data_IF_486815416797
#
_entry.id   IF_486815416797
#
_cell.length_a   1.000
_cell.length_b   1.000
_cell.length_c   1.000
_cell.angle_alpha   90.00
_cell.angle_beta   90.00
_cell.angle_gamma   90.00
#
_symmetry.space_group_name_H-M   'P 1'
#
loop_
_entity.id
_entity.type
_entity.pdbx_description
1 polymer ?
#
# COMPACT_ATOMS: atom_id res chain seq x y z
N UNK A 1 -25.86 -12.55 -19.46
CA UNK A 1 -24.70 -11.68 -18.41
C UNK A 1 -25.84 -10.40 -17.82
N UNK A 2 -25.62 -10.12 -17.01
CA UNK A 2 -26.79 -8.93 -16.38
C UNK A 2 -25.85 -7.63 -16.27
N UNK A 3 -26.46 -6.30 -16.17
CA UNK A 3 -25.89 -5.33 -16.36
C UNK A 3 -24.74 -5.08 -14.68
N UNK A 4 -25.39 -5.48 -13.75
CA UNK A 4 -24.69 -5.65 -12.64
C UNK A 4 -23.09 -6.54 -12.82
N UNK A 5 -23.44 -7.30 -13.09
CA UNK A 5 -22.36 -8.33 -13.36
C UNK A 5 -20.76 -7.67 -14.62
N UNK A 6 -21.78 -7.02 -15.60
CA UNK A 6 -20.39 -6.59 -16.41
C UNK A 6 -19.96 -5.15 -15.78
N UNK A 7 -20.74 -4.21 -14.57
CA UNK A 7 -19.66 -3.59 -14.11
C UNK A 7 -19.19 -4.07 -13.02
N UNK A 8 -19.41 -4.94 -12.32
CA UNK A 8 -18.48 -5.48 -11.37
C UNK A 8 -16.93 -6.02 -11.97
N UNK A 9 -17.37 -6.90 -13.01
CA UNK A 9 -16.20 -7.60 -14.30
C UNK A 9 -15.05 -6.22 -14.82
N UNK A 10 -15.80 -4.92 -14.53
CA UNK A 10 -14.89 -3.71 -15.43
C UNK A 10 -14.19 -3.14 -14.19
N UNK A 11 -14.99 -2.97 -12.86
CA UNK A 11 -14.36 -2.57 -12.07
C UNK A 11 -12.88 -3.05 -11.25
N UNK A 12 -13.32 -4.36 -11.44
CA UNK A 12 -12.52 -5.86 -11.31
C UNK A 12 -10.90 -5.26 -12.20
N UNK A 13 -11.33 -5.70 -13.48
CA UNK A 13 -9.84 -5.37 -14.44
C UNK A 13 -9.68 -3.66 -14.44
N UNK A 14 -10.25 -2.92 -13.80
CA UNK A 14 -9.23 -1.61 -13.71
C UNK A 14 -8.55 -1.93 -12.40
N UNK A 15 -9.02 -2.47 -11.58
CA UNK A 15 -8.46 -2.35 -10.33
C UNK A 15 -7.26 -3.17 -10.25
N UNK A 16 -6.60 -4.39 -10.93
CA UNK A 16 -6.03 -5.12 -11.41
C UNK A 16 -4.79 -4.20 -12.02
N UNK A 17 -5.45 -3.71 -13.42
CA UNK A 17 -4.61 -2.59 -14.44
C UNK A 17 -3.89 -1.50 -13.22
N UNK A 18 -4.91 -1.27 -12.63
CA UNK A 18 -4.14 0.44 -12.00
C UNK A 18 -3.23 -0.28 -10.88
N UNK A 19 -3.43 -1.20 -10.45
CA UNK A 19 -2.68 -1.69 -9.14
C UNK A 19 -1.06 -2.39 -9.95
N UNK A 20 -1.24 -3.21 -10.85
CA UNK A 20 0.01 -3.72 -12.06
C UNK A 20 0.91 -2.49 -12.21
N UNK A 21 -0.05 -1.42 -12.79
CA UNK A 21 0.79 -0.11 -13.31
C UNK A 21 1.33 0.39 -11.72
N UNK A 22 0.84 0.76 -10.66
CA UNK A 22 1.50 1.58 -9.77
C UNK A 22 2.62 0.35 -9.11
N UNK A 23 2.24 -1.01 -8.97
CA UNK A 23 3.90 -1.63 -8.72
C UNK A 23 4.87 -1.44 -9.50
N UNK A 24 4.22 -1.71 -10.94
CA UNK A 24 5.81 -1.02 -11.80
C UNK A 24 6.29 0.12 -11.37
N UNK A 25 5.71 1.30 -11.44
CA UNK A 25 6.03 2.25 -10.89
C UNK A 25 7.01 2.51 -9.41
N UNK A 26 6.32 2.06 -8.65
CA UNK A 26 7.01 1.87 -7.29
C UNK A 26 8.69 1.32 -7.82
N UNK A 27 8.38 0.05 -8.60
CA UNK A 27 9.41 -0.72 -8.56
C UNK A 27 10.70 -0.04 -9.63
N UNK A 28 10.14 0.64 -10.29
CA UNK A 28 11.03 1.60 -11.15
C UNK A 28 11.91 2.53 -9.95
N UNK A 29 10.94 3.46 -9.44
CA UNK A 29 11.72 4.62 -8.86
C UNK A 29 12.59 3.77 -7.97
N UNK A 30 11.76 3.07 -6.98
CA UNK A 30 13.11 2.35 -6.34
C UNK A 30 14.74 1.74 -6.53
N UNK A 31 14.44 1.40 -7.93
CA UNK A 31 15.48 0.66 -8.94
C UNK A 31 16.57 1.78 -9.24
N UNK A 32 15.92 2.81 -9.06
CA UNK A 32 16.73 4.94 -9.52
C UNK A 32 17.04 4.72 -8.37
N UNK A 33 16.45 4.98 -7.37
CA UNK A 33 16.35 5.89 -6.21
C UNK A 33 17.42 4.86 -5.35
N UNK A 34 17.83 3.73 -5.65
CA UNK A 34 18.78 2.95 -5.05
C UNK A 34 20.56 2.75 -5.70
N UNK A 35 20.20 3.54 -7.14
CA UNK A 35 21.10 3.62 -7.98
C UNK A 35 21.86 5.37 -7.15
N UNK A 36 21.18 5.86 -6.73
CA UNK A 36 21.93 6.68 -6.02
C UNK A 36 21.99 7.05 -5.05
N UNK A 37 21.44 5.99 -3.96
CA UNK A 37 21.46 5.83 -2.44
C UNK A 37 21.90 4.61 -1.99
N UNK A 38 23.14 4.24 -1.26
CA UNK A 38 23.06 2.71 -1.45
C UNK A 38 22.06 1.78 -0.84
N UNK A 39 20.79 1.82 -0.16
CA UNK A 39 19.77 1.34 0.10
C UNK A 39 18.93 1.93 1.15
N UNK A 40 17.68 1.37 1.26
CA UNK A 40 16.74 2.28 2.15
C UNK A 40 17.02 2.39 3.51
N UNK A 41 17.83 1.37 4.08
CA UNK A 41 18.71 1.91 5.63
C UNK A 41 19.32 2.69 5.74
N UNK A 42 20.23 3.26 4.42
CA UNK A 42 20.98 4.43 4.89
C UNK A 42 19.93 5.82 5.09
N UNK A 43 18.75 5.70 4.33
CA UNK A 43 18.16 7.34 3.90
C UNK A 43 17.57 7.62 4.79
N UNK A 44 17.96 7.94 6.27
CA UNK A 44 17.68 7.67 7.71
C UNK A 44 16.40 7.60 8.15
N UNK A 45 15.53 6.85 7.72
CA UNK A 45 14.35 6.71 8.04
C UNK A 45 14.07 6.73 9.46
N UNK A 46 13.06 7.73 10.07
CA UNK A 46 12.61 8.06 11.58
C UNK A 46 11.82 7.52 11.58
N UNK A 47 10.85 6.60 12.99
CA UNK A 47 9.61 5.84 12.99
C UNK A 47 8.96 6.90 13.00
N UNK A 48 7.42 6.82 12.46
CA UNK A 48 6.39 7.48 12.88
C UNK A 48 6.61 9.14 12.93
N UNK A 49 7.29 9.79 12.57
CA UNK A 49 7.54 10.92 12.09
C UNK A 49 7.16 11.86 10.69
N UNK A 50 7.39 13.33 10.86
CA UNK A 50 7.24 13.48 9.39
C UNK A 50 8.68 13.92 8.81
N UNK A 51 9.47 13.69 9.53
CA UNK A 51 11.25 13.86 8.74
C UNK A 51 11.42 12.30 8.08
N UNK A 52 10.94 10.78 8.54
CA UNK A 52 11.06 9.49 8.37
C UNK A 52 10.44 9.55 7.62
N UNK A 53 9.10 9.89 7.40
CA UNK A 53 8.41 9.92 5.85
C UNK A 53 9.02 10.87 4.70
N UNK A 54 9.36 11.97 5.32
CA UNK A 54 10.12 12.87 4.03
C UNK A 54 11.55 11.85 3.57
N UNK A 55 12.25 11.43 4.42
CA UNK A 55 13.33 10.52 3.86
C UNK A 55 12.95 9.26 3.53
N UNK A 56 11.68 8.67 3.67
CA UNK A 56 11.43 7.06 3.03
C UNK A 56 10.98 7.64 1.58
N UNK A 57 10.03 8.88 0.95
CA UNK A 57 9.40 9.17 0.29
C UNK A 57 10.11 9.73 -0.61
N UNK A 58 11.23 10.93 -0.44
CA UNK A 58 11.97 11.75 -1.02
C UNK A 58 12.55 10.78 -2.62
N UNK A 59 13.44 9.70 -1.61
CA UNK A 59 14.09 9.09 -3.28
C UNK A 59 13.46 8.60 -4.01
N UNK A 60 12.08 7.99 -3.58
CA UNK A 60 11.28 7.71 -4.18
C UNK A 60 10.44 8.51 -5.28
N UNK A 61 9.81 9.12 -4.69
CA UNK A 61 9.13 10.34 -5.86
C UNK A 61 10.01 10.99 -6.47
N UNK A 62 11.17 11.48 -6.22
CA UNK A 62 12.23 11.99 -7.38
C UNK A 62 11.92 11.40 -8.42
N UNK A 63 11.52 10.29 -8.89
CA UNK A 63 11.82 9.37 -9.82
C UNK A 63 10.45 9.32 -10.20
N UNK A 64 9.18 10.01 -9.65
CA UNK A 64 8.29 9.75 -10.29
C UNK A 64 7.49 11.15 -10.97
N UNK A 65 6.24 10.61 -11.71
CA UNK A 65 6.21 12.54 -12.06
C UNK A 65 4.50 12.32 -11.23
N UNK A 66 4.53 13.10 -10.88
CA UNK A 66 4.02 14.28 -9.62
C UNK A 66 2.51 14.84 -10.05
N UNK A 67 1.58 14.87 -9.85
CA UNK A 67 0.60 16.03 -10.26
C UNK A 67 0.56 16.95 -8.73
N UNK A 68 0.39 16.16 -7.28
CA UNK A 68 0.72 17.30 -6.63
C UNK A 68 1.23 16.57 -5.23
N UNK A 69 1.90 17.09 -4.90
CA UNK A 69 2.78 17.12 -3.46
C UNK A 69 2.13 17.69 -2.51
N UNK A 70 1.74 17.11 -0.93
CA UNK A 70 1.16 17.44 -0.25
C UNK A 70 2.31 17.34 1.11
N UNK A 71 3.45 16.91 0.73
CA UNK A 71 4.23 16.81 1.89
C UNK A 71 3.59 15.46 3.31
N UNK A 72 4.55 16.77 4.34
CA UNK A 72 4.15 15.54 5.40
C UNK A 72 2.50 16.74 6.31
N UNK A 73 1.66 17.30 5.44
CA UNK A 73 0.74 18.29 6.27
C UNK A 73 0.14 17.49 6.62
N UNK A 74 -0.40 17.80 7.74
CA UNK A 74 -1.67 17.23 8.93
C UNK A 74 -3.03 18.56 8.47
N UNK A 75 -2.75 19.44 8.09
CA UNK A 75 -3.73 20.26 7.66
C UNK A 75 -4.68 19.50 6.15
N UNK A 76 -5.64 19.25 7.02
CA UNK A 76 -6.74 18.27 5.93
C UNK A 76 -7.43 18.93 5.06
N UNK A 77 -6.82 20.60 4.97
CA UNK A 77 -7.48 21.05 3.56
C UNK A 77 -6.40 21.36 2.60
N UNK A 78 -5.09 20.79 2.81
CA UNK A 78 -4.07 20.43 1.91
C UNK A 78 -4.20 18.57 1.44
N UNK A 79 -4.17 18.49 2.73
CA UNK A 79 -4.13 16.81 2.36
C UNK A 79 -4.68 15.98 1.28
N UNK A 80 -5.82 16.85 1.72
CA UNK A 80 -6.98 16.38 0.59
C UNK A 80 -6.63 16.19 -0.76
N UNK A 81 -5.75 17.24 -1.42
CA UNK A 81 -5.48 17.47 -2.65
C UNK A 81 -4.50 15.91 -3.05
N UNK A 82 -4.08 15.33 -2.24
CA UNK A 82 -3.35 14.36 -2.16
C UNK A 82 -4.15 13.09 -2.00
N UNK A 83 -4.73 12.56 -0.71
CA UNK A 83 -5.42 11.18 -0.46
C UNK A 83 -6.85 11.73 -0.12
N UNK A 84 -7.96 10.79 0.16
CA UNK A 84 -8.72 10.61 0.94
C UNK A 84 -8.89 11.51 1.78
N UNK A 85 -9.76 12.23 2.06
CA UNK A 85 -9.82 13.30 3.09
C UNK A 85 -11.09 12.67 4.32
N UNK A 86 -11.55 11.34 4.08
CA UNK A 86 -12.43 10.10 4.87
C UNK A 86 -11.38 9.28 5.29
N UNK A 87 -12.51 8.86 6.62
CA UNK A 87 -11.87 7.65 7.62
C UNK A 87 -11.53 6.45 6.82
N UNK A 88 -10.22 5.98 6.77
CA UNK A 88 -9.81 4.59 5.98
C UNK A 88 -11.02 3.69 6.66
N UNK A 89 -11.47 2.51 5.88
CA UNK A 89 -12.10 1.19 6.51
C UNK A 89 -10.88 0.01 6.05
N UNK A 90 -11.25 -0.88 7.18
CA UNK A 90 -11.10 -2.69 6.68
C UNK A 90 -12.03 -2.65 5.55
N UNK A 91 -11.47 -4.06 4.75
CA UNK A 91 -12.20 -5.25 3.96
C UNK A 91 -12.96 -5.33 4.66
N UNK A 92 -13.40 -5.34 6.21
CA UNK A 92 -14.81 -6.03 6.67
C UNK A 92 -15.55 -5.30 6.81
N UNK A 93 -15.58 -3.68 6.31
CA UNK A 93 -16.15 -2.12 6.78
C UNK A 93 -16.25 -1.55 8.09
N UNK A 94 -15.29 -2.00 8.91
CA UNK A 94 -14.65 -1.86 10.16
C UNK A 94 -13.71 -0.89 10.13
N UNK A 95 -13.92 0.19 10.90
CA UNK A 95 -12.71 1.38 11.27
C UNK A 95 -11.80 0.62 11.90
N UNK A 96 -10.54 1.34 11.29
CA UNK A 96 -9.06 1.15 11.56
C UNK A 96 -9.27 1.56 13.38
N UNK A 97 -8.68 0.39 14.24
CA UNK A 97 -8.49 0.51 15.48
C UNK A 97 -9.34 1.56 16.41
N UNK A 98 -10.76 1.68 16.28
CA UNK A 98 -11.79 1.88 16.54
C UNK A 98 -11.53 4.03 16.36
N UNK A 99 -10.47 4.39 15.71
CA UNK A 99 -9.99 5.77 15.87
C UNK A 99 -10.07 6.33 14.59
N UNK A 100 -10.52 7.67 14.27
CA UNK A 100 -11.01 8.11 13.00
C UNK A 100 -9.13 8.32 12.06
N UNK A 101 -8.73 7.48 11.63
CA UNK A 101 -7.43 7.69 10.77
C UNK A 101 -7.79 8.16 9.30
N UNK A 102 -7.48 9.18 9.21
CA UNK A 102 -7.64 9.68 8.27
C UNK A 102 -6.31 10.22 7.82
N UNK A 103 -5.94 9.99 6.13
CA UNK A 103 -4.85 10.04 5.92
C UNK A 103 -4.74 11.32 5.35
N UNK A 104 -5.34 12.61 4.79
CA UNK A 104 -5.21 13.74 4.79
C UNK A 104 -4.66 14.41 5.56
N UNK A 105 -4.92 14.10 7.00
CA UNK A 105 -4.60 15.01 8.64
C UNK A 105 -3.33 14.23 9.71
N UNK A 106 -2.96 13.38 8.33
CA UNK A 106 -1.65 12.58 9.41
C UNK A 106 -0.42 13.06 9.03
N UNK A 107 0.16 14.12 9.80
CA UNK A 107 1.36 14.55 10.08
C UNK A 107 2.67 13.85 9.92
N UNK A 108 2.90 12.46 10.32
CA UNK A 108 3.82 11.92 10.43
C UNK A 108 3.64 10.53 8.81
N UNK A 109 3.40 11.08 7.68
CA UNK A 109 3.22 10.22 6.47
C UNK A 109 3.31 11.23 5.54
N UNK A 110 4.14 10.72 4.36
CA UNK A 110 4.38 11.87 2.89
C UNK A 110 3.43 11.41 2.49
N UNK A 111 2.54 12.37 1.64
CA UNK A 111 1.14 12.16 0.68
C UNK A 111 1.68 12.70 -0.62
N UNK A 112 1.53 11.95 -2.06
CA UNK A 112 1.24 12.81 -3.33
C UNK A 112 0.18 11.80 -3.82
N UNK A 113 0.18 12.84 -5.26
CA UNK A 113 -0.62 12.21 -5.96
C UNK A 113 -0.22 12.08 -7.46
N UNK A 114 -0.10 10.87 -8.02
CA UNK A 114 0.50 10.72 -9.31
C UNK A 114 -0.26 11.23 -10.32
N UNK A 115 0.58 11.88 -11.70
CA UNK A 115 0.16 12.09 -12.55
C UNK A 115 -1.19 10.68 -13.44
N UNK A 116 -1.20 9.69 -13.13
CA UNK A 116 -2.09 9.10 -13.55
C UNK A 116 -3.38 8.80 -12.32
N UNK A 117 -3.18 9.70 -11.54
CA UNK A 117 -4.02 9.57 -10.41
C UNK A 117 -4.14 8.84 -9.49
N UNK A 118 -2.99 8.44 -9.30
CA UNK A 118 -2.97 7.10 -8.06
C UNK A 118 -2.60 8.51 -7.11
N UNK A 119 -3.35 8.16 -5.45
CA UNK A 119 -2.53 8.56 -4.57
C UNK A 119 -1.29 7.47 -3.95
N UNK A 120 0.02 8.30 -3.49
CA UNK A 120 0.65 7.20 -2.17
C UNK A 120 0.67 8.05 -1.46
N UNK A 121 0.83 7.27 -0.16
CA UNK A 121 1.29 7.62 1.09
C UNK A 121 2.14 6.80 1.77
N UNK A 122 3.77 7.55 2.55
CA UNK A 122 4.77 6.74 3.02
C UNK A 122 4.23 6.49 4.59
N UNK A 123 4.49 5.40 5.19
CA UNK A 123 4.75 5.42 6.31
C UNK A 123 6.00 4.70 7.41
N UNK A 124 6.84 5.44 7.78
CA UNK A 124 7.80 5.07 8.17
C UNK A 124 7.54 4.58 9.73
N UNK A 125 8.24 2.97 9.94
CA UNK A 125 8.66 2.69 10.92
C UNK A 125 9.61 1.73 11.27
N UNK A 126 10.67 1.70 10.89
CA UNK A 126 11.93 0.83 10.87
C UNK A 126 13.04 1.65 10.44
N UNK A 127 13.82 2.44 11.19
CA UNK A 127 14.78 3.09 10.58
C UNK A 127 16.06 2.47 10.06
N UNK A 128 16.20 1.02 10.38
CA UNK A 128 17.65 0.24 10.00
C UNK A 128 16.86 -1.06 9.27
N UNK A 129 15.79 -1.06 9.08
CA UNK A 129 14.98 -1.98 8.06
C UNK A 129 15.78 -3.30 8.80
N UNK A 130 15.76 -3.47 9.95
CA UNK A 130 16.33 -4.54 10.47
C UNK A 130 15.12 -5.33 11.33
N UNK A 131 15.37 -6.49 11.87
CA UNK A 131 14.51 -6.91 13.66
C UNK A 131 14.23 -5.72 14.31
N UNK A 132 12.97 -5.92 14.93
CA UNK A 132 12.85 -5.08 15.95
C UNK A 132 11.15 -5.50 16.53
N UNK A 133 11.36 -4.96 17.60
CA UNK A 133 10.22 -5.37 18.63
C UNK A 133 8.65 -4.62 18.49
N UNK A 134 8.56 -4.26 17.10
CA UNK A 134 7.42 -3.09 16.68
C UNK A 134 6.58 -3.87 15.52
N UNK A 135 5.57 -4.30 16.65
CA UNK A 135 4.84 -5.63 15.70
C UNK A 135 4.36 -5.48 14.10
N UNK A 136 4.38 -3.43 13.90
CA UNK A 136 4.17 -3.59 12.20
C UNK A 136 5.62 -3.12 11.67
N UNK A 137 6.27 -4.32 12.20
CA UNK A 137 8.18 -4.06 11.53
C UNK A 137 8.17 -5.95 11.34
N UNK A 138 8.21 -6.25 10.22
CA UNK A 138 8.14 -7.49 9.69
C UNK A 138 9.58 -8.30 8.83
N UNK A 139 9.74 -8.78 8.61
CA UNK A 139 10.60 -9.53 7.77
C UNK A 139 10.69 -10.42 6.82
N UNK A 140 10.96 -9.95 5.79
CA UNK A 140 10.39 -11.07 4.27
C UNK A 140 10.90 -12.29 4.66
N UNK A 141 12.21 -12.01 4.82
CA UNK A 141 13.43 -13.40 5.01
C UNK A 141 13.66 -13.15 6.35
N UNK A 142 13.68 -13.98 7.47
CA UNK A 142 14.26 -13.84 8.75
C UNK A 142 15.89 -14.14 8.69
N UNK A 143 16.15 -15.28 7.48
CA UNK A 143 17.59 -15.62 7.38
C UNK A 143 18.82 -14.28 6.79
N UNK A 144 18.06 -13.74 6.27
CA UNK A 144 18.52 -12.22 5.34
C UNK A 144 18.33 -10.70 6.17
N UNK A 145 17.53 -11.09 7.92
CA UNK A 145 16.96 -9.72 8.09
C UNK A 145 16.81 -9.09 6.90
N UNK A 146 15.83 -9.10 6.49
CA UNK A 146 15.11 -8.71 5.47
C UNK A 146 13.57 -7.77 6.03
N UNK A 147 13.87 -6.95 6.32
CA UNK A 147 12.72 -6.31 7.45
C UNK A 147 11.99 -5.08 6.58
N UNK A 148 10.87 -4.83 6.78
CA UNK A 148 10.20 -3.68 6.62
C UNK A 148 11.09 -2.49 6.78
N UNK A 149 11.66 -1.46 6.27
CA UNK A 149 11.55 -0.18 6.83
C UNK A 149 10.31 -0.06 7.03
N UNK A 150 9.06 0.31 6.21
CA UNK A 150 7.88 1.14 6.27
C UNK A 150 6.67 0.48 5.18
N UNK A 151 5.74 1.19 5.25
CA UNK A 151 4.81 0.60 4.33
C UNK A 151 4.63 1.90 3.32
N UNK A 152 3.95 1.16 2.45
CA UNK A 152 3.21 2.39 1.28
C UNK A 152 1.67 1.81 0.79
N UNK A 153 0.55 2.86 0.92
CA UNK A 153 -0.75 2.67 0.55
C UNK A 153 -1.01 3.27 -0.63
N UNK A 154 -1.40 2.65 -2.17
CA UNK A 154 -1.86 2.98 -2.79
C UNK A 154 -3.20 3.15 -2.90
N UNK A 155 -3.80 4.51 -2.95
CA UNK A 155 -5.05 4.56 -3.02
C UNK A 155 -5.48 4.91 -4.95
N UNK A 156 -5.83 3.84 -5.92
CA UNK A 156 -5.58 3.57 -6.81
C UNK A 156 -6.76 4.18 -7.72
N UNK A 157 -7.51 5.23 -7.00
CA UNK A 157 -8.40 6.02 -7.49
C UNK A 157 -8.41 7.43 -7.25
N UNK A 158 -7.65 7.50 -6.09
CA UNK A 158 -7.39 8.69 -5.91
C UNK A 158 -8.15 9.67 -4.93
N UNK A 159 -7.84 10.80 -4.77
CA UNK A 159 -8.57 11.97 -3.41
C UNK A 159 -10.02 11.81 -3.01
N UNK A 160 -10.53 11.79 -4.63
CA UNK A 160 -11.80 12.11 -4.47
C UNK A 160 -13.10 11.30 -4.40
N UNK A 161 -12.40 9.58 -5.22
CA UNK A 161 -13.13 8.59 -5.90
C UNK A 161 -12.87 7.52 -4.47
N UNK A 162 -13.86 6.44 -4.81
CA UNK A 162 -13.42 5.29 -3.94
C UNK A 162 -14.32 5.63 -2.67
N UNK A 163 -14.14 4.20 -1.92
CA UNK A 163 -14.64 4.25 -0.35
C UNK A 163 -13.84 4.22 0.37
N UNK A 164 -11.94 4.65 0.22
CA UNK A 164 -11.44 4.56 1.31
C UNK A 164 -10.78 3.36 1.78
N UNK A 165 -11.16 2.29 1.52
CA UNK A 165 -11.03 0.52 2.14
C UNK A 165 -9.96 0.07 1.78
N UNK A 166 -9.68 -0.87 2.49
CA UNK A 166 -8.33 -1.77 2.22
C UNK A 166 -9.21 -3.07 1.30
N UNK A 167 -8.40 -3.21 0.42
CA UNK A 167 -8.60 -4.18 -0.54
C UNK A 167 -9.49 -3.74 -1.91
N UNK A 168 -9.77 -2.90 -1.63
CA UNK A 168 -10.57 -2.16 -2.34
C UNK A 168 -10.38 -0.87 -3.35
N UNK A 169 -9.95 -0.27 -2.73
CA UNK A 169 -9.14 1.00 -3.50
C UNK A 169 -7.54 1.24 -2.68
N UNK A 170 -7.14 0.94 -1.55
CA UNK A 170 -6.42 0.94 -0.85
C UNK A 170 -5.75 -0.69 -0.79
N UNK A 171 -4.64 -0.24 -1.36
CA UNK A 171 -3.54 -1.45 -1.34
C UNK A 171 -2.02 -1.00 -0.67
N UNK A 172 -1.83 -1.86 0.32
CA UNK A 172 -0.38 -2.14 0.66
C UNK A 172 0.75 -2.88 -0.18
N UNK A 173 1.98 -1.64 0.27
CA UNK A 173 3.27 -2.67 -0.07
C UNK A 173 4.62 -2.27 0.76
N UNK A 174 5.53 -3.15 0.92
CA UNK A 174 6.10 -3.28 2.07
C UNK A 174 7.51 -2.49 1.39
N UNK A 175 8.15 -1.72 1.94
CA UNK A 175 9.34 -1.33 1.34
C UNK A 175 10.79 -1.95 2.93
N UNK A 176 11.40 -2.38 2.06
CA UNK A 176 12.80 -3.07 2.79
C UNK A 176 14.19 -2.62 2.20
N UNK A 177 15.17 -3.11 2.57
CA UNK A 177 16.33 -3.31 2.10
C UNK A 177 16.79 -3.79 0.55
N UNK A 178 15.17 -4.59 0.47
CA UNK A 178 15.96 -5.39 -1.23
C UNK A 178 14.93 -5.36 -1.97
N UNK A 179 14.08 -3.86 -1.85
CA UNK A 179 12.83 -3.72 -2.52
C UNK A 179 11.50 -3.40 -2.17
N UNK A 180 10.39 -3.40 -2.92
CA UNK A 180 9.23 -2.67 -2.52
C UNK A 180 8.19 -4.05 -2.62
N UNK A 181 7.68 -5.14 -2.22
CA UNK A 181 7.03 -5.98 -1.80
C UNK A 181 5.46 -5.76 -1.94
N UNK A 182 4.58 -6.50 -2.32
CA UNK A 182 3.26 -6.24 -2.45
C UNK A 182 2.52 -7.22 -0.71
N UNK A 183 2.41 -6.69 -0.07
CA UNK A 183 1.70 -6.70 1.11
C UNK A 183 1.09 -7.99 0.92
N UNK A 184 0.88 -9.28 1.24
CA UNK A 184 0.10 -10.77 1.45
C UNK A 184 0.82 -11.60 1.04
N UNK A 185 1.91 -11.89 -0.16
CA UNK A 185 2.59 -13.18 -0.11
C UNK A 185 4.21 -13.24 -0.08
N UNK A 186 4.42 -13.16 0.81
CA UNK A 186 5.89 -14.10 0.96
C UNK A 186 5.73 -15.98 1.27
N UNK A 187 6.11 -16.52 0.28
CA UNK A 187 5.66 -17.92 1.20
C UNK A 187 6.92 -18.47 1.84
N UNK A 188 7.78 -17.93 2.12
CA UNK A 188 8.22 -18.32 3.42
C UNK A 188 8.06 -17.87 4.70
N UNK A 189 6.98 -17.14 4.76
CA UNK A 189 6.32 -15.97 5.91
C UNK A 189 5.05 -15.87 5.32
N UNK A 190 3.93 -16.96 5.73
CA UNK A 190 2.78 -16.56 5.00
C UNK A 190 2.20 -15.60 6.27
N UNK A 191 1.38 -14.69 5.05
CA UNK A 191 0.64 -13.76 6.32
C UNK A 191 -0.94 -13.72 5.60
N UNK A 192 -1.39 -14.45 4.65
CA UNK A 192 -2.44 -14.23 4.05
C UNK A 192 -2.87 -16.41 5.11
N UNK A 193 -3.66 -16.12 5.65
CA UNK A 193 -4.50 -17.23 5.69
C UNK A 193 -5.93 -16.83 4.54
N UNK A 194 -6.74 -17.65 4.02
CA UNK A 194 -7.39 -17.47 3.32
C UNK A 194 -8.71 -16.53 3.87
N UNK A 195 -8.42 -16.00 4.98
CA UNK A 195 -9.16 -15.23 5.77
C UNK A 195 -8.67 -13.76 5.83
N UNK A 196 -7.99 -13.13 5.24
CA UNK A 196 -7.85 -11.82 5.80
C UNK A 196 -8.90 -11.01 5.46
N UNK A 197 -9.83 -11.11 6.73
CA UNK A 197 -11.02 -9.68 6.76
C UNK A 197 -10.41 -8.67 6.89
N UNK A 198 -9.82 -8.28 6.94
CA UNK A 198 -8.86 -6.68 6.89
C UNK A 198 -8.33 -6.39 5.95
N UNK A 199 -7.85 -6.65 4.93
CA UNK A 199 -7.65 -6.50 3.53
C UNK A 199 -5.87 -5.98 3.40
N UNK A 200 -5.34 -6.42 4.24
CA UNK A 200 -3.86 -6.05 4.07
C UNK A 200 -2.91 -7.16 3.25
N UNK A 201 -3.41 -8.29 2.77
CA UNK A 201 -3.19 -9.35 1.92
C UNK A 201 -3.57 -9.05 0.49
N UNK A 202 -4.24 -8.24 0.21
CA UNK A 202 -5.29 -8.03 -1.13
C UNK A 202 -4.37 -7.38 -1.94
N UNK A 203 -3.56 -6.66 -1.78
CA UNK A 203 -2.18 -6.33 -2.80
C UNK A 203 -1.47 -7.49 -3.56
N UNK A 204 -0.87 -8.59 -2.93
CA UNK A 204 -0.70 -9.71 -3.78
C UNK A 204 -1.81 -10.36 -3.98
N UNK A 205 -3.22 -10.48 -3.54
CA UNK A 205 -3.90 -11.59 -4.37
C UNK A 205 -3.98 -10.29 -5.69
N UNK A 206 -4.40 -9.44 -5.28
CA UNK A 206 -4.75 -8.86 -7.16
C UNK A 206 -3.66 -9.00 -7.80
N UNK A 207 -2.27 -8.67 -7.34
CA UNK A 207 -1.37 -8.77 -8.49
C UNK A 207 -0.92 -10.39 -9.12
N UNK A 208 -1.59 -11.37 -8.19
CA UNK A 208 -0.87 -12.73 -8.75
C UNK A 208 -2.04 -13.33 -9.15
N UNK A 209 -3.49 -13.17 -8.53
CA UNK A 209 -4.16 -14.12 -9.15
C UNK A 209 -5.58 -13.48 -9.83
N UNK A 210 -5.23 -12.06 -10.48
CA UNK A 210 -5.65 -10.83 -11.56
C UNK A 210 -7.21 -10.70 -11.51
N UNK A 211 -8.01 -10.90 -9.76
CA UNK A 211 -9.16 -10.62 -9.68
C UNK A 211 -9.47 -10.05 -8.50
N UNK A 212 -10.51 -9.57 -8.17
CA UNK A 212 -10.59 -9.45 -6.54
C UNK A 212 -11.68 -10.62 -6.28
N UNK A 213 -11.63 -11.49 -6.23
CA UNK A 213 -13.07 -12.81 -5.86
C UNK A 213 -12.70 -12.28 -4.38
N UNK A 214 -12.18 -11.78 -3.25
CA UNK A 214 -11.83 -11.94 -2.16
C UNK A 214 -12.84 -10.73 -1.51
N UNK A 215 -13.19 -9.96 -2.72
CA UNK A 215 -14.41 -9.07 -2.00
C UNK A 215 -15.86 -9.09 -1.83
N UNK A 216 -15.57 -11.14 -2.20
CA UNK A 216 -17.04 -11.46 -2.79
C UNK A 216 -17.13 -13.03 -1.80
N UNK A 217 -16.55 -13.46 -1.93
CA UNK A 217 -16.57 -14.53 -1.35
C UNK A 217 -15.04 -15.61 -0.34
N UNK A 218 -14.57 -14.08 0.24
CA UNK A 218 -13.34 -14.83 1.09
C UNK A 218 -13.29 -16.19 2.17
N UNK A 219 -14.46 -16.62 2.48
CA UNK A 219 -14.47 -17.68 3.40
C UNK A 219 -13.75 -19.19 2.04
N UNK A 220 -14.38 -18.75 1.28
CA UNK A 220 -14.25 -19.68 -0.06
C UNK A 220 -13.05 -19.91 -0.64
N UNK A 221 -11.96 -19.05 -0.59
CA UNK A 221 -10.68 -19.22 -1.13
C UNK A 221 -9.66 -19.62 -0.34
N UNK A 222 -8.86 -20.13 -1.40
CA UNK A 222 -7.46 -20.39 -0.71
C UNK A 222 -6.00 -20.11 -1.65
N UNK A 223 -4.43 -19.72 -1.07
CA UNK A 223 -3.84 -19.07 -1.71
C UNK A 223 -3.14 -20.71 -3.02
N UNK A 224 -2.81 -21.26 -2.52
CA UNK A 224 -2.82 -23.00 -3.08
C UNK A 224 -4.48 -23.45 -3.24
N UNK A 225 -5.04 -23.07 -3.78
CA UNK A 225 -6.08 -23.43 -3.78
C UNK A 225 -7.17 -22.90 -5.04
N UNK A 226 -8.54 -22.56 -4.50
CA UNK A 226 -9.31 -21.90 -5.03
C UNK A 226 -9.30 -20.15 -5.29
N UNK A 227 -9.08 -19.62 -6.14
CA UNK A 227 -9.49 -18.47 -6.71
C UNK A 227 -10.27 -17.56 -7.24
N UNK A 228 -11.58 -18.15 -7.49
CA UNK A 228 -12.53 -17.56 -7.92
C UNK A 228 -13.65 -18.28 -7.12
N UNK A 229 -14.52 -17.31 -6.79
CA UNK A 229 -16.04 -18.03 -5.97
C UNK A 229 -16.64 -19.29 -7.01
N UNK A 230 -17.63 -19.87 -6.23
CA UNK A 230 -18.36 -20.95 -6.95
C UNK A 230 -19.90 -19.77 -7.33
#
# INVERSE_FOLDING_TARGET
MTIPMINNKYKETKTVSKLTQTYSILQQAFQLAIKDESSPGSWNIIASSANGANNMAKPLISQMKLLQDCGTTSNPTIGKNCISNTKMKYLNGNQFNGDNWNLASEGNTYKVLLLNGVSLTFHPRNAACNLSSDTFVYCIDKSTSACTCGYILADIDGPNHGQNRLGWDLFQFFLTDHGIFPSGGNPKTRYVTGNDTEGWGATWWVLNKKNTAYQKCLSQLKIDGQSKCK
#
